data_IF_889746333184
#
_entry.id   IF_889746333184
#
_cell.length_a   1.000
_cell.length_b   1.000
_cell.length_c   1.000
_cell.angle_alpha   90.00
_cell.angle_beta   90.00
_cell.angle_gamma   90.00
#
_symmetry.space_group_name_H-M   'P 1'
#
loop_
_entity.id
_entity.type
_entity.pdbx_description
1 polymer ?
#
# COMPACT_ATOMS: atom_id res chain seq x y z
N UNK A 1 53.29 -1.65 34.72
CA UNK A 1 52.24 -1.05 34.17
C UNK A 1 52.08 -0.53 32.68
N UNK A 2 52.67 -1.19 31.45
CA UNK A 2 52.58 -1.03 29.69
C UNK A 2 51.54 -2.13 29.78
N UNK A 3 51.39 -3.39 29.73
CA UNK A 3 50.60 -4.78 29.52
C UNK A 3 49.44 -4.07 29.52
N UNK A 4 48.83 -3.77 30.96
CA UNK A 4 46.91 -3.39 31.31
C UNK A 4 46.94 -2.46 30.42
N UNK A 5 47.34 -1.56 30.34
CA UNK A 5 47.05 -0.74 29.12
C UNK A 5 46.82 -0.64 27.71
N UNK A 6 47.91 -1.69 27.11
CA UNK A 6 47.77 -2.84 26.06
C UNK A 6 46.37 -3.02 25.80
N UNK A 7 46.42 -3.74 27.08
CA UNK A 7 44.82 -5.13 26.85
C UNK A 7 43.61 -3.99 27.08
N UNK A 8 43.69 -3.31 27.75
CA UNK A 8 42.68 -2.48 27.35
C UNK A 8 42.29 -1.38 26.37
N UNK A 9 43.32 -1.15 25.61
CA UNK A 9 43.40 -0.17 24.30
C UNK A 9 42.63 -1.79 23.34
N UNK A 10 43.23 -3.15 23.58
CA UNK A 10 42.82 -4.31 22.94
C UNK A 10 40.90 -4.12 22.91
N UNK A 11 40.71 -4.01 24.45
CA UNK A 11 39.57 -4.45 24.68
C UNK A 11 38.46 -4.04 23.90
N UNK A 12 38.59 -2.38 24.12
CA UNK A 12 38.10 -1.04 23.82
C UNK A 12 38.10 -1.87 22.24
N UNK A 13 38.81 -1.85 21.60
CA UNK A 13 38.81 -2.08 19.83
C UNK A 13 38.07 -3.19 19.44
N UNK A 14 38.21 -4.05 20.42
CA UNK A 14 37.56 -5.08 19.82
C UNK A 14 35.48 -4.91 19.51
N UNK A 15 35.58 -4.18 21.31
CA UNK A 15 34.06 -3.96 21.29
C UNK A 15 33.86 -3.12 20.06
N UNK A 16 34.68 -1.71 19.89
CA UNK A 16 34.42 -0.67 18.66
C UNK A 16 34.35 -2.11 17.56
N UNK A 17 35.26 -2.62 16.77
CA UNK A 17 35.04 -3.72 16.13
C UNK A 17 33.60 -4.54 16.22
N UNK A 18 33.09 -4.99 16.81
CA UNK A 18 32.20 -5.40 17.28
C UNK A 18 30.68 -4.66 16.63
N UNK A 19 30.93 -3.98 17.78
CA UNK A 19 29.62 -3.09 17.04
C UNK A 19 29.32 -2.14 15.46
N UNK A 20 30.56 -2.18 14.81
CA UNK A 20 30.55 -1.81 13.28
C UNK A 20 30.68 -2.62 12.39
N UNK A 21 31.24 -4.27 12.68
CA UNK A 21 29.95 -5.25 12.66
C UNK A 21 28.84 -5.61 12.59
N UNK A 22 28.31 -5.71 13.53
CA UNK A 22 26.48 -5.17 14.07
C UNK A 22 26.36 -4.55 12.95
N UNK A 23 26.24 -3.11 13.06
CA UNK A 23 25.74 -2.21 12.35
C UNK A 23 25.75 -2.87 10.71
N UNK A 24 27.11 -3.10 10.00
CA UNK A 24 26.93 -3.67 8.74
C UNK A 24 26.26 -5.11 8.20
N UNK A 25 26.16 -5.73 9.39
CA UNK A 25 24.74 -6.50 9.36
C UNK A 25 23.46 -6.12 9.84
N UNK A 26 22.93 -5.08 10.25
CA UNK A 26 21.89 -4.37 10.56
C UNK A 26 21.52 -3.82 9.21
N UNK A 27 21.88 -3.05 8.43
CA UNK A 27 21.60 -2.58 7.09
C UNK A 27 22.07 -3.57 6.07
N UNK A 28 22.33 -4.55 6.35
CA UNK A 28 22.79 -5.54 4.58
C UNK A 28 21.05 -6.33 4.94
N UNK A 29 20.57 -6.62 6.48
CA UNK A 29 19.37 -7.22 7.18
C UNK A 29 18.21 -6.57 6.39
N UNK A 30 18.70 -5.52 6.62
CA UNK A 30 17.78 -4.09 6.23
C UNK A 30 17.27 -4.46 4.91
N UNK A 31 18.56 -4.29 4.19
CA UNK A 31 18.23 -4.57 2.52
C UNK A 31 17.71 -5.69 1.80
N UNK A 32 17.66 -6.59 2.75
CA UNK A 32 17.08 -7.73 2.54
C UNK A 32 15.77 -8.11 2.23
N UNK A 33 15.74 -7.37 3.08
CA UNK A 33 13.74 -7.39 4.05
C UNK A 33 13.13 -6.47 2.81
N UNK A 34 13.78 -5.29 2.53
CA UNK A 34 12.90 -4.43 1.34
C UNK A 34 12.90 -5.21 0.41
N UNK A 35 13.87 -5.73 -0.41
CA UNK A 35 14.10 -6.78 -1.13
C UNK A 35 12.98 -7.63 -1.50
N UNK A 36 12.27 -8.44 -0.23
CA UNK A 36 11.58 -9.47 0.18
C UNK A 36 9.96 -8.54 0.08
N UNK A 37 10.21 -7.80 0.56
CA UNK A 37 8.88 -6.81 0.47
C UNK A 37 8.11 -6.52 -0.99
N UNK A 38 9.58 -6.10 -1.50
CA UNK A 38 9.18 -5.79 -2.07
C UNK A 38 9.20 -6.50 -3.54
N UNK A 39 9.19 -8.21 -3.46
CA UNK A 39 9.39 -9.23 -4.46
C UNK A 39 7.64 -9.58 -3.89
N UNK A 40 7.68 -9.60 -2.31
CA UNK A 40 6.09 -10.36 -2.66
C UNK A 40 5.05 -9.27 -3.07
N UNK A 41 4.81 -8.21 -2.40
CA UNK A 41 4.48 -6.99 -3.62
C UNK A 41 4.01 -7.64 -5.14
N UNK A 42 5.28 -7.97 -5.80
CA UNK A 42 5.30 -8.00 -7.10
C UNK A 42 4.64 -9.21 -7.50
N UNK A 43 4.98 -10.23 -6.48
CA UNK A 43 4.23 -11.44 -6.82
C UNK A 43 2.67 -11.65 -6.29
N UNK A 44 2.12 -11.16 -5.64
CA UNK A 44 0.86 -10.40 -5.11
C UNK A 44 0.21 -9.56 -6.48
N UNK A 45 1.02 -9.30 -6.94
CA UNK A 45 0.44 -8.02 -8.27
C UNK A 45 0.08 -8.86 -9.33
N UNK A 46 1.17 -9.74 -9.55
CA UNK A 46 0.99 -10.88 -10.52
C UNK A 46 0.07 -12.07 -10.35
N UNK A 47 0.28 -12.52 -9.20
CA UNK A 47 -1.42 -13.11 -9.29
C UNK A 47 -2.94 -12.67 -9.43
N UNK A 48 -2.92 -11.38 -9.17
CA UNK A 48 -4.40 -10.84 -9.29
C UNK A 48 -4.34 -10.62 -10.68
N UNK A 49 -2.95 -10.18 -11.35
CA UNK A 49 -3.48 -9.81 -12.95
C UNK A 49 -3.72 -11.39 -13.53
N UNK A 50 -2.83 -12.24 -13.35
CA UNK A 50 -3.02 -13.55 -13.81
C UNK A 50 -4.44 -14.21 -13.93
N UNK A 51 -4.84 -13.94 -12.84
CA UNK A 51 -6.28 -14.27 -12.26
C UNK A 51 -7.42 -13.65 -13.08
N UNK A 52 -6.97 -12.48 -13.17
CA UNK A 52 -8.13 -11.72 -14.08
C UNK A 52 -7.94 -12.52 -15.62
N UNK A 53 -6.49 -13.00 -15.88
CA UNK A 53 -6.36 -13.84 -17.40
C UNK A 53 -7.59 -15.02 -17.28
N UNK A 54 -7.30 -15.69 -16.23
CA UNK A 54 -7.86 -17.28 -16.50
C UNK A 54 -9.34 -17.43 -16.70
N UNK A 55 -9.47 -16.20 -17.71
CA UNK A 55 -10.75 -16.43 -18.21
C UNK A 55 -12.70 -15.39 -17.53
N UNK A 56 -11.79 -14.22 -17.11
CA UNK A 56 -12.80 -13.26 -16.97
C UNK A 56 -12.76 -11.89 -17.72
N UNK A 57 -12.93 -11.80 -18.77
CA UNK A 57 -12.61 -10.53 -19.16
C UNK A 57 -13.15 -9.17 -18.79
N UNK A 58 -14.29 -9.69 -18.18
CA UNK A 58 -14.77 -8.41 -17.43
C UNK A 58 -14.09 -8.24 -16.79
N UNK A 59 -13.02 -8.56 -15.97
CA UNK A 59 -12.24 -7.89 -14.65
C UNK A 59 -11.46 -7.22 -15.25
N UNK A 60 -11.03 -7.46 -16.38
CA UNK A 60 -10.31 -6.81 -16.79
C UNK A 60 -10.82 -5.32 -17.64
N UNK A 61 -11.83 -5.17 -18.15
CA UNK A 61 -12.77 -4.75 -18.78
C UNK A 61 -13.05 -3.60 -18.22
N UNK A 62 -13.34 -3.97 -16.39
CA UNK A 62 -14.28 -2.95 -15.31
C UNK A 62 -13.45 -2.32 -14.45
N UNK A 63 -11.92 -3.24 -14.80
CA UNK A 63 -10.58 -2.29 -14.29
C UNK A 63 -9.58 -1.31 -14.72
N UNK A 64 -10.70 -0.79 -16.20
CA UNK A 64 -10.32 0.36 -16.62
C UNK A 64 -10.59 1.48 -15.58
N UNK A 65 -9.65 2.72 -15.40
CA UNK A 65 -9.55 3.75 -14.66
C UNK A 65 -11.01 4.39 -15.59
N UNK A 66 -11.88 4.68 -16.39
CA UNK A 66 -13.31 5.10 -17.03
C UNK A 66 -14.52 4.76 -16.24
N UNK A 67 -14.51 3.27 -15.28
CA UNK A 67 -15.79 3.17 -14.75
C UNK A 67 -15.34 3.61 -13.54
N UNK A 68 -14.11 3.99 -13.21
CA UNK A 68 -14.33 4.85 -11.74
C UNK A 68 -15.08 5.84 -12.03
N UNK A 69 -15.04 6.63 -12.98
CA UNK A 69 -15.81 7.85 -12.91
C UNK A 69 -17.86 7.94 -13.33
N UNK A 70 -17.26 7.00 -14.51
CA UNK A 70 -18.90 6.20 -15.20
C UNK A 70 -19.71 5.74 -14.40
N UNK A 71 -19.34 5.06 -12.92
CA UNK A 71 -19.93 3.83 -12.71
C UNK A 71 -19.98 2.46 -13.46
N UNK A 72 -20.91 1.81 -12.66
CA UNK A 72 -21.04 0.04 -13.80
C UNK A 72 -22.65 0.14 -13.54
N UNK A 73 -22.84 -0.37 -14.47
CA UNK A 73 -24.67 -0.89 -14.38
C UNK A 73 -24.84 -2.39 -13.20
N UNK A 74 -26.13 -2.19 -13.01
CA UNK A 74 -26.56 -3.46 -11.57
C UNK A 74 -25.83 -4.88 -12.18
N UNK A 75 -25.86 -5.55 -13.35
CA UNK A 75 -25.41 -6.57 -13.64
C UNK A 75 -23.75 -6.30 -12.98
N UNK A 76 -23.26 -6.19 -13.41
CA UNK A 76 -21.36 -5.72 -13.23
C UNK A 76 -21.02 -4.94 -11.81
N UNK A 77 -22.12 -4.36 -11.22
CA UNK A 77 -22.00 -4.19 -10.15
C UNK A 77 -20.80 -5.36 -9.28
N UNK A 78 -21.58 -6.65 -8.85
CA UNK A 78 -20.66 -7.25 -7.96
C UNK A 78 -18.84 -7.76 -8.34
N UNK A 79 -19.17 -7.32 -9.74
CA UNK A 79 -17.41 -7.50 -10.29
C UNK A 79 -16.41 -6.14 -9.56
N UNK A 80 -17.44 -5.07 -10.40
CA UNK A 80 -16.83 -3.65 -10.05
C UNK A 80 -16.14 -3.49 -8.47
N UNK A 81 -17.71 -4.08 -7.43
CA UNK A 81 -17.04 -3.65 -6.28
C UNK A 81 -16.55 -4.80 -5.34
N UNK A 82 -15.97 -5.84 -5.99
CA UNK A 82 -14.88 -6.45 -5.89
C UNK A 82 -13.32 -6.07 -6.01
N UNK A 83 -13.23 -5.41 -7.15
CA UNK A 83 -12.47 -4.69 -7.79
C UNK A 83 -12.08 -3.92 -6.77
N UNK A 84 -12.94 -2.93 -6.50
CA UNK A 84 -12.50 -1.87 -5.63
C UNK A 84 -12.20 -2.34 -4.12
N UNK A 85 -12.81 -3.51 -3.53
CA UNK A 85 -12.20 -3.77 -2.35
C UNK A 85 -10.98 -3.92 -2.61
N UNK A 86 -10.26 -4.72 -3.52
CA UNK A 86 -9.19 -5.17 -3.61
C UNK A 86 -7.99 -3.54 -3.51
N UNK A 87 -8.65 -2.94 -4.54
CA UNK A 87 -8.13 -1.47 -4.70
C UNK A 87 -8.01 -0.98 -3.36
N UNK A 88 -9.03 -1.17 -2.36
CA UNK A 88 -9.29 0.17 -0.99
C UNK A 88 -8.18 -0.55 -0.54
N UNK A 89 -7.89 -2.07 -0.29
CA UNK A 89 -7.10 -2.78 0.64
C UNK A 89 -5.72 -2.36 0.51
N UNK A 90 -5.53 -2.19 -1.15
CA UNK A 90 -3.93 -1.67 -1.39
C UNK A 90 -3.93 0.15 -1.29
N UNK A 91 -4.66 0.80 -1.54
CA UNK A 91 -4.74 2.10 -1.00
C UNK A 91 -4.33 2.19 0.32
N UNK A 92 -5.01 1.07 1.23
CA UNK A 92 -5.16 1.90 2.41
C UNK A 92 -3.78 1.02 3.27
N UNK A 93 -3.03 0.12 2.75
CA UNK A 93 -1.99 -0.18 3.45
C UNK A 93 -0.63 0.45 2.88
N UNK A 94 -0.59 1.66 1.29
CA UNK A 94 0.18 2.20 1.21
C UNK A 94 0.19 3.48 1.93
N UNK A 95 -0.97 3.89 2.50
CA UNK A 95 -1.10 5.38 3.44
C UNK A 95 -0.34 4.59 4.92
N UNK A 96 -0.90 3.28 5.09
CA UNK A 96 -0.19 3.04 6.61
C UNK A 96 1.56 2.63 6.66
N UNK A 97 1.74 2.37 5.19
CA UNK A 97 3.00 2.61 5.15
C UNK A 97 3.87 3.88 5.22
N UNK A 98 3.17 4.42 4.44
CA UNK A 98 3.58 5.70 4.74
C UNK A 98 3.66 6.43 5.91
N UNK A 99 2.50 6.60 7.09
CA UNK A 99 2.45 6.64 8.28
C UNK A 99 3.57 6.17 9.17
N UNK A 100 3.89 4.91 8.77
CA UNK A 100 5.19 4.36 9.30
C UNK A 100 6.63 4.68 8.58
N UNK A 101 6.58 6.01 8.06
CA UNK A 101 7.81 6.13 7.63
C UNK A 101 8.84 4.81 6.56
N UNK A 102 7.43 3.77 5.46
CA UNK A 102 8.41 2.52 5.53
C UNK A 102 8.01 2.53 3.58
N UNK A 103 7.46 4.08 3.55
CA UNK A 103 7.15 4.22 1.77
C UNK A 103 7.88 5.16 1.40
N UNK A 104 8.22 5.15 0.80
CA UNK A 104 9.21 6.56 0.05
C UNK A 104 8.16 7.74 -0.40
N UNK A 105 8.67 8.74 -0.26
CA UNK A 105 7.60 9.87 -0.41
C UNK A 105 7.38 9.87 -2.33
N UNK A 106 8.28 9.59 -3.01
CA UNK A 106 8.17 9.55 -4.54
C UNK A 106 6.91 8.10 -4.49
N UNK A 107 6.56 6.78 -3.72
CA UNK A 107 6.01 5.82 -4.51
C UNK A 107 4.65 6.81 -3.51
N UNK A 108 4.62 7.11 -2.76
CA UNK A 108 3.40 7.60 -1.81
C UNK A 108 2.62 9.08 -2.49
N UNK A 109 3.05 9.75 -3.34
CA UNK A 109 2.55 10.15 -4.29
C UNK A 109 1.90 9.67 -5.46
N UNK A 110 2.68 8.14 -5.82
CA UNK A 110 1.72 8.02 -7.30
C UNK A 110 0.39 7.32 -5.82
N UNK A 111 0.58 6.98 -4.98
CA UNK A 111 -0.72 5.91 -4.05
C UNK A 111 -1.50 7.41 -3.71
N UNK A 112 -0.93 8.64 -3.75
CA UNK A 112 -2.04 9.74 -3.64
C UNK A 112 -3.04 10.15 -4.63
N UNK A 113 -2.28 10.14 -5.86
CA UNK A 113 -2.73 10.48 -7.34
C UNK A 113 -3.58 8.84 -7.41
N UNK A 114 -3.37 7.66 -7.06
CA UNK A 114 -4.58 6.48 -6.79
C UNK A 114 -5.79 6.73 -5.97
N UNK A 115 -5.16 7.16 -4.93
CA UNK A 115 -6.68 7.43 -3.93
C UNK A 115 -7.57 8.25 -4.66
N UNK A 116 -6.85 10.22 -4.77
CA UNK A 116 -7.43 11.00 -5.75
C UNK A 116 -8.48 10.61 -7.11
N UNK A 117 -8.05 9.47 -7.78
CA UNK A 117 -8.40 9.61 -8.69
C UNK A 117 -9.80 8.44 -8.15
N UNK A 118 -9.56 7.44 -7.36
CA UNK A 118 -10.48 6.91 -6.60
C UNK A 118 -11.69 7.53 -6.38
N UNK A 119 -11.34 8.38 -5.78
CA UNK A 119 -12.60 9.37 -4.95
C UNK A 119 -12.95 10.11 -5.86
N UNK A 120 -12.90 10.09 -7.43
CA UNK A 120 -13.61 10.93 -8.16
C UNK A 120 -14.88 10.20 -8.71
N UNK A 121 -14.86 9.16 -8.03
CA UNK A 121 -16.06 8.06 -8.41
C UNK A 121 -16.79 8.08 -6.78
N UNK A 122 -18.46 8.34 -7.13
CA UNK A 122 -19.26 7.54 -6.03
C UNK A 122 -19.15 6.14 -5.81
N UNK A 123 -19.42 5.45 -6.61
CA UNK A 123 -19.60 3.98 -6.15
C UNK A 123 -17.88 3.43 -5.87
N UNK A 124 -16.77 3.50 -6.40
CA UNK A 124 -15.60 3.51 -6.06
C UNK A 124 -15.08 3.97 -4.70
N UNK A 125 -15.56 5.19 -4.51
CA UNK A 125 -15.18 5.55 -3.15
C UNK A 125 -16.52 5.37 -2.14
N UNK A 126 -17.83 4.57 -2.26
CA UNK A 126 -17.84 3.59 -0.90
C UNK A 126 -17.48 2.98 -0.52
N UNK A 127 -16.88 2.24 -1.52
CA UNK A 127 -16.01 1.20 -1.64
C UNK A 127 -14.76 1.00 -0.28
N UNK A 128 -13.79 2.47 -0.62
CA UNK A 128 -12.53 3.18 -0.17
C UNK A 128 -13.46 3.03 1.31
N UNK A 129 -14.07 3.87 1.41
CA UNK A 129 -14.55 4.25 2.74
C UNK A 129 -15.34 3.13 3.69
N UNK A 130 -15.89 2.48 3.12
CA UNK A 130 -16.33 1.41 4.08
C UNK A 130 -15.61 0.32 4.39
N UNK A 131 -13.70 0.07 3.56
CA UNK A 131 -12.74 -0.10 4.17
C UNK A 131 -11.63 0.35 4.87
N UNK A 132 -12.12 1.74 5.07
CA UNK A 132 -11.15 2.36 5.87
C UNK A 132 -10.96 2.73 7.19
N UNK A 133 -9.64 2.08 8.04
CA UNK A 133 -9.46 2.48 9.20
C UNK A 133 -9.83 3.90 9.71
N UNK A 134 -10.30 4.45 11.08
CA UNK A 134 -10.41 5.75 11.21
C UNK A 134 -9.48 6.45 11.07
N UNK A 135 -7.79 6.06 10.87
CA UNK A 135 -6.67 7.30 10.51
C UNK A 135 -6.83 7.53 9.28
N UNK A 136 -7.18 6.47 7.79
CA UNK A 136 -7.44 6.58 6.19
C UNK A 136 -8.30 7.25 6.76
N UNK A 137 -10.03 6.81 6.67
CA UNK A 137 -11.01 7.76 6.71
C UNK A 137 -10.86 9.31 6.94
N UNK A 138 -10.19 9.62 8.04
CA UNK A 138 -9.80 11.05 8.65
C UNK A 138 -9.11 11.77 7.22
N UNK A 139 -8.34 10.89 6.81
CA UNK A 139 -7.60 11.29 5.49
C UNK A 139 -8.18 11.60 4.46
N UNK A 140 -9.36 10.47 4.24
CA UNK A 140 -10.26 10.59 3.06
C UNK A 140 -11.00 11.78 3.33
N UNK A 141 -11.77 11.67 4.32
CA UNK A 141 -12.44 12.74 4.33
C UNK A 141 -11.42 14.55 4.28
N UNK A 142 -10.36 13.97 5.10
CA UNK A 142 -9.55 15.62 4.38
C UNK A 142 -9.03 16.32 2.94
N UNK A 143 -9.44 15.22 2.35
CA UNK A 143 -9.06 15.21 0.37
C UNK A 143 -10.13 15.44 -0.11
N UNK A 144 -11.59 15.18 0.29
CA UNK A 144 -12.61 15.02 0.06
C UNK A 144 -13.19 16.09 -0.88
N UNK A 145 -13.52 16.54 -1.93
CA UNK A 145 -13.81 17.38 -2.90
C UNK A 145 -15.32 17.45 -3.35
N UNK A 146 -15.58 15.91 -3.10
CA UNK A 146 -16.89 15.83 -4.06
C UNK A 146 -17.47 15.30 -2.99
N UNK A 147 -18.81 15.54 -3.03
CA UNK A 147 -20.43 14.83 -2.40
C UNK A 147 -20.87 14.07 -2.89
N UNK A 148 -21.04 12.82 -2.17
CA UNK A 148 -21.88 11.73 -2.77
C UNK A 148 -22.63 11.58 -2.53
N UNK A 149 -23.75 11.55 -2.47
CA UNK A 149 -25.14 11.56 -1.67
C UNK A 149 -25.36 9.69 -1.84
N UNK A 150 -25.90 8.95 -0.61
CA UNK A 150 -25.96 7.67 -0.77
C UNK A 150 -27.34 7.17 -1.22
N UNK A 151 -27.25 6.53 -2.36
CA UNK A 151 -28.69 6.49 -3.31
C UNK A 151 -28.17 4.74 -3.41
N UNK A 152 -29.35 4.17 -4.23
CA UNK A 152 -29.85 2.60 -4.20
C UNK A 152 -28.32 1.98 -4.97
N UNK A 153 -28.29 3.21 -5.92
CA UNK A 153 -27.48 2.69 -7.33
C UNK A 153 -26.25 2.46 -7.09
N UNK A 154 -26.08 2.80 -6.18
CA UNK A 154 -24.19 1.50 -5.98
C UNK A 154 -24.29 0.09 -5.26
N UNK A 155 -25.39 -0.06 -4.77
CA UNK A 155 -26.59 -1.31 -4.20
C UNK A 155 -25.49 -1.70 -2.70
N UNK A 156 -25.67 -0.64 -1.80
CA UNK A 156 -25.09 -0.60 -0.52
C UNK A 156 -26.47 -0.36 0.70
N UNK A 157 -28.16 -0.95 -0.53
CA UNK A 157 -28.97 -2.20 0.75
C UNK A 157 -29.28 -3.27 0.23
#
# INVERSE_FOLDING_TARGET
>A
MNIERAVNIIGVLAVIASLVFVGLQLRQAQVIALGAQTQARTDNLTAIFLASLEGNEKVIELSDPKYLRSGVTNAELPIFNQINRIRALSLQNAYQQYQLGLLPEDVWKLAELRIAVTMRGCQARYMLFGQATPSFRQFLDSISEIDCPLDDSFGLR
#
